data_IF_633521916407
#
_entry.id   IF_633521916407
#
_cell.length_a   1.000
_cell.length_b   1.000
_cell.length_c   1.000
_cell.angle_alpha   90.00
_cell.angle_beta   90.00
_cell.angle_gamma   90.00
#
_symmetry.space_group_name_H-M   'P 1'
#
loop_
_entity.id
_entity.type
_entity.pdbx_description
1 polymer ?
#
# COMPACT_ATOMS: atom_id res chain seq x y z
N UNK A 1 13.71 21.02 2.82
CA UNK A 1 12.48 20.28 3.12
C UNK A 1 12.40 19.29 2.21
N UNK A 2 13.63 19.73 0.86
CA UNK A 2 13.99 18.41 -0.16
C UNK A 2 14.21 17.69 0.03
N UNK A 3 15.21 17.05 0.79
CA UNK A 3 15.63 15.75 1.37
C UNK A 3 14.72 15.04 2.22
N UNK A 4 13.64 15.78 2.49
CA UNK A 4 12.98 14.67 3.58
C UNK A 4 11.27 14.21 2.61
N UNK A 5 11.19 15.24 1.56
CA UNK A 5 10.43 15.26 0.28
C UNK A 5 10.89 13.57 -0.66
N UNK A 6 12.26 14.02 -1.20
CA UNK A 6 12.42 13.02 -1.61
C UNK A 6 12.72 11.45 -1.01
N UNK A 7 12.75 11.27 0.25
CA UNK A 7 13.12 10.28 1.34
C UNK A 7 11.62 9.67 1.59
N UNK A 8 11.05 11.03 1.60
CA UNK A 8 9.18 10.08 1.73
C UNK A 8 8.54 9.90 0.34
N UNK A 9 9.35 9.88 -0.79
CA UNK A 9 8.45 10.10 -2.61
C UNK A 9 9.56 8.59 -2.72
N UNK A 10 10.70 8.24 -2.58
CA UNK A 10 11.48 7.23 -2.92
C UNK A 10 11.47 6.23 -2.00
N UNK A 11 11.84 6.47 -0.97
CA UNK A 11 12.12 5.01 0.21
C UNK A 11 11.12 4.88 1.07
N UNK A 12 9.96 5.37 1.01
CA UNK A 12 8.69 4.95 2.20
C UNK A 12 7.86 4.90 1.23
N UNK A 13 7.07 4.09 1.42
CA UNK A 13 5.65 4.02 0.50
C UNK A 13 4.33 3.79 2.11
N UNK A 14 3.23 4.16 1.58
CA UNK A 14 2.31 5.07 2.72
C UNK A 14 0.85 3.77 2.25
N UNK A 15 0.41 3.26 3.10
CA UNK A 15 -0.67 2.40 3.09
C UNK A 15 -1.94 3.11 4.26
N UNK A 16 -2.74 3.84 4.09
CA UNK A 16 -3.86 4.47 5.05
C UNK A 16 -5.09 3.76 5.36
N UNK A 17 -5.78 4.06 6.48
CA UNK A 17 -7.27 3.43 6.52
C UNK A 17 -8.10 3.65 5.38
N UNK A 18 -7.74 5.00 5.20
CA UNK A 18 -8.41 5.42 3.34
C UNK A 18 -7.88 5.39 2.67
N UNK A 19 -7.88 4.65 1.11
CA UNK A 19 -7.38 4.43 0.49
C UNK A 19 -6.74 5.47 -0.40
N UNK A 20 -7.59 6.54 -0.27
CA UNK A 20 -6.95 7.61 -1.09
C UNK A 20 -6.71 7.26 -2.61
N UNK A 21 -7.95 6.67 -3.00
CA UNK A 21 -7.51 6.53 -4.96
C UNK A 21 -8.43 7.51 -5.10
N UNK A 22 -7.84 7.63 -6.56
CA UNK A 22 -8.22 9.00 -7.56
C UNK A 22 -9.82 8.10 -8.19
N UNK A 23 -10.88 8.25 -7.66
CA UNK A 23 -12.11 7.34 -8.10
C UNK A 23 -12.24 7.27 -9.80
N UNK A 24 -11.99 8.65 -10.59
CA UNK A 24 -12.34 8.41 -12.10
C UNK A 24 -11.17 7.86 -12.07
N UNK A 25 -9.89 7.58 -11.84
CA UNK A 25 -8.48 6.49 -12.46
C UNK A 25 -9.08 5.06 -12.59
N UNK A 26 -8.40 4.62 -13.27
CA UNK A 26 -8.68 3.03 -13.70
C UNK A 26 -7.45 2.99 -12.15
N UNK A 27 -7.47 1.47 -12.30
CA UNK A 27 -7.09 0.83 -11.08
C UNK A 27 -5.07 0.93 -11.84
N UNK A 28 -5.06 0.48 -12.78
CA UNK A 28 -3.50 0.61 -13.18
C UNK A 28 -2.55 2.43 -13.31
N UNK A 29 -4.14 3.34 -13.26
CA UNK A 29 -3.59 4.75 -13.30
C UNK A 29 -3.16 5.14 -11.93
N UNK A 30 -4.04 4.80 -10.45
CA UNK A 30 -3.76 4.66 -9.57
C UNK A 30 -2.68 4.15 -8.96
N UNK A 31 -2.33 3.44 -9.96
CA UNK A 31 -0.85 2.47 -9.54
C UNK A 31 0.49 3.35 -10.02
N UNK A 32 0.35 3.38 -11.46
CA UNK A 32 1.18 4.83 -11.62
C UNK A 32 1.72 5.91 -11.50
N UNK A 33 0.66 6.01 -10.32
CA UNK A 33 0.68 7.52 -9.64
C UNK A 33 2.30 8.12 -9.38
N UNK A 34 2.77 7.58 -8.49
CA UNK A 34 3.91 7.66 -8.03
C UNK A 34 5.53 7.54 -8.94
N UNK A 35 4.95 6.96 -9.81
CA UNK A 35 5.81 7.07 -11.11
C UNK A 35 5.62 7.95 -12.22
N UNK A 36 4.47 8.35 -12.14
CA UNK A 36 4.20 9.67 -12.99
C UNK A 36 4.87 10.84 -12.89
N UNK A 37 4.06 11.19 -11.36
CA UNK A 37 5.07 12.24 -10.09
C UNK A 37 6.27 12.18 -10.16
N UNK A 38 6.86 10.96 -9.90
CA UNK A 38 8.43 11.31 -9.51
C UNK A 38 9.14 11.69 -11.76
N UNK A 39 8.26 10.74 -12.25
CA UNK A 39 9.28 11.25 -13.64
C UNK A 39 8.76 12.85 -14.48
N UNK A 40 7.33 13.70 -13.73
CA UNK A 40 7.11 14.67 -14.13
C UNK A 40 5.74 14.33 -15.46
N UNK A 41 6.06 12.61 -15.91
CA UNK A 41 5.08 12.79 -16.85
C UNK A 41 4.52 11.14 -17.29
N UNK A 42 3.86 10.83 -17.35
CA UNK A 42 3.73 9.36 -17.78
C UNK A 42 5.30 8.76 -18.91
N UNK A 43 5.54 7.44 -18.67
CA UNK A 43 6.66 6.96 -19.75
C UNK A 43 6.25 5.31 -20.06
N UNK A 44 7.21 5.10 -20.84
CA UNK A 44 6.89 3.57 -21.77
C UNK A 44 7.78 2.89 -19.76
N UNK A 45 7.02 1.71 -19.84
CA UNK A 45 7.49 0.52 -19.12
C UNK A 45 6.14 1.07 -17.95
N UNK A 46 5.99 2.29 -17.41
CA UNK A 46 5.28 2.44 -16.02
C UNK A 46 3.62 1.68 -16.57
N UNK A 47 3.10 1.69 -17.44
CA UNK A 47 2.19 0.87 -17.17
C UNK A 47 2.14 -0.73 -16.86
N UNK A 48 3.50 -1.40 -17.62
CA UNK A 48 3.55 -3.03 -17.45
C UNK A 48 4.16 -3.14 -15.91
N UNK A 49 5.05 -1.95 -15.20
CA UNK A 49 5.12 -2.03 -13.91
C UNK A 49 3.51 -1.78 -13.08
N UNK A 50 2.97 -1.02 -13.44
CA UNK A 50 1.39 -1.24 -12.51
C UNK A 50 0.70 -2.74 -12.57
N UNK A 51 0.55 -2.82 -13.69
CA UNK A 51 0.29 -4.29 -14.41
C UNK A 51 0.79 -5.07 -13.42
N UNK A 52 1.94 -5.46 -13.36
CA UNK A 52 2.78 -6.34 -12.62
C UNK A 52 2.44 -6.31 -11.00
N UNK A 53 2.53 -5.16 -10.96
CA UNK A 53 2.09 -5.08 -9.24
C UNK A 53 1.02 -5.28 -8.93
N UNK A 54 -0.30 -4.97 -9.61
CA UNK A 54 -1.56 -5.53 -9.74
C UNK A 54 -1.82 -7.00 -9.42
N UNK A 55 -0.72 -7.48 -10.65
CA UNK A 55 -0.71 -9.26 -10.37
C UNK A 55 -0.18 -9.53 -9.45
N UNK A 56 0.67 -9.36 -8.57
CA UNK A 56 1.26 -9.69 -7.22
C UNK A 56 0.06 -9.25 -6.10
N UNK A 57 -1.31 -8.49 -6.22
CA UNK A 57 -1.79 -8.42 -5.32
C UNK A 57 -3.40 -8.83 -5.39
N UNK A 58 -3.05 -9.67 -6.89
CA UNK A 58 -4.39 -10.47 -6.93
C UNK A 58 -5.35 -9.84 -8.08
N UNK A 59 -4.73 -8.54 -8.35
CA UNK A 59 -6.02 -7.79 -9.29
C UNK A 59 -5.75 -7.56 -10.32
N UNK A 60 -4.68 -8.25 -11.68
CA UNK A 60 -4.27 -8.08 -12.63
C UNK A 60 -5.33 -8.15 -13.31
N UNK A 61 -6.51 -8.55 -13.48
CA UNK A 61 -7.97 -8.92 -14.52
C UNK A 61 -8.97 -7.35 -14.14
N UNK A 62 -8.20 -6.26 -13.02
CA UNK A 62 -9.22 -5.03 -13.19
C UNK A 62 -8.48 -3.76 -13.46
N UNK A 63 -7.20 -4.15 -14.13
CA UNK A 63 -5.88 -2.72 -14.33
C UNK A 63 -7.25 -1.87 -14.93
N UNK A 64 -7.24 -1.86 -15.84
CA UNK A 64 -8.86 -0.77 -16.93
C UNK A 64 -9.57 -0.66 -15.77
N UNK A 65 -9.96 -1.37 -14.48
CA UNK A 65 -11.26 -0.61 -14.12
C UNK A 65 -11.27 0.53 -13.38
N UNK A 66 -12.15 0.97 -12.83
CA UNK A 66 -11.74 2.50 -12.44
C UNK A 66 -12.24 2.31 -10.75
N UNK A 67 -11.41 3.09 -10.01
CA UNK A 67 -11.30 2.53 -8.67
C UNK A 67 -12.92 2.80 -8.01
N UNK A 68 -13.25 3.94 -8.34
CA UNK A 68 -14.31 3.94 -7.85
C UNK A 68 -15.24 2.81 -7.66
N UNK A 69 -15.56 1.59 -8.63
CA UNK A 69 -16.11 0.61 -9.25
C UNK A 69 -15.52 -0.64 -8.35
N UNK A 70 -14.46 -0.25 -7.39
CA UNK A 70 -13.93 -1.24 -6.31
C UNK A 70 -14.71 -1.60 -4.88
N UNK A 71 -14.55 -3.00 -4.70
CA UNK A 71 -15.06 -3.42 -3.02
C UNK A 71 -13.81 -2.92 -2.41
N UNK A 72 -14.20 -1.99 -1.31
CA UNK A 72 -13.20 -1.66 -0.36
C UNK A 72 -11.62 -2.48 0.18
N UNK A 73 -12.09 -3.51 0.21
CA UNK A 73 -10.99 -4.45 0.10
C UNK A 73 -10.15 -4.93 -1.16
N UNK A 74 -10.57 -4.49 -2.64
CA UNK A 74 -10.09 -4.35 -3.75
C UNK A 74 -9.08 -2.78 -3.78
N UNK A 75 -9.96 -1.69 -3.44
CA UNK A 75 -9.36 -0.39 -3.02
C UNK A 75 -8.05 -0.25 -2.25
N UNK A 76 -8.00 -1.66 -0.84
CA UNK A 76 -7.09 -1.52 -0.18
C UNK A 76 -5.80 -2.34 -0.67
N UNK A 77 -6.10 -3.11 -1.96
CA UNK A 77 -4.56 -4.21 -2.46
C UNK A 77 -4.82 -3.39 -3.25
N UNK A 78 -5.30 -2.00 -3.82
CA UNK A 78 -4.59 -1.38 -5.17
C UNK A 78 -3.83 -0.01 -4.42
N UNK A 79 -4.26 0.29 -3.04
CA UNK A 79 -3.49 1.06 -2.48
C UNK A 79 -2.04 0.47 -2.08
N UNK A 80 -1.88 -0.55 -1.43
CA UNK A 80 -0.59 -1.54 -0.69
C UNK A 80 0.15 -1.22 -2.55
N UNK A 81 -0.30 -1.76 -3.67
CA UNK A 81 0.41 -1.88 -4.59
C UNK A 81 0.48 -0.69 -5.30
N UNK A 82 -0.21 0.35 -5.15
CA UNK A 82 0.58 1.72 -5.45
C UNK A 82 1.55 1.81 -4.21
N UNK A 83 1.77 1.76 -3.37
CA UNK A 83 2.82 2.43 -2.10
C UNK A 83 4.20 1.58 -2.95
N UNK A 84 4.05 0.07 -3.75
CA UNK A 84 5.18 -0.25 -4.14
C UNK A 84 5.66 -0.30 -5.16
N UNK A 85 4.76 1.22 -5.97
CA UNK A 85 5.84 1.33 -7.16
C UNK A 85 6.79 1.79 -6.97
N UNK A 86 7.48 2.69 -6.26
CA UNK A 86 9.00 2.86 -6.00
C UNK A 86 10.08 2.65 -5.32
N UNK A 87 9.52 0.95 -5.06
CA UNK A 87 10.02 -0.30 -4.39
C UNK A 87 11.03 0.04 -3.23
N UNK A 88 10.02 0.71 -2.66
CA UNK A 88 10.27 1.14 -0.65
C UNK A 88 10.78 0.51 0.34
N UNK A 89 12.03 0.68 0.60
CA UNK A 89 12.78 -0.10 1.41
C UNK A 89 11.65 -0.21 2.82
N UNK A 90 10.78 0.87 3.15
CA UNK A 90 10.03 1.13 4.49
C UNK A 90 8.27 1.19 4.06
N UNK A 91 7.39 0.05 4.31
CA UNK A 91 6.21 0.79 4.09
C UNK A 91 5.09 0.75 5.21
N UNK A 92 5.14 1.88 5.49
CA UNK A 92 3.81 2.43 6.96
C UNK A 92 2.58 2.07 6.39
N UNK A 93 2.16 1.10 7.24
CA UNK A 93 0.83 0.97 7.06
C UNK A 93 -0.53 1.60 8.59
N UNK A 94 -0.49 2.52 8.22
CA UNK A 94 -1.60 3.30 9.14
C UNK A 94 -2.91 2.68 9.36
N UNK A 95 -3.56 1.95 10.19
CA UNK A 95 -5.31 1.45 10.23
C UNK A 95 -5.46 0.33 8.90
N UNK A 96 -4.20 -0.24 8.34
CA UNK A 96 -5.03 -0.61 7.20
C UNK A 96 -6.07 -1.45 6.65
N UNK A 97 -6.54 -2.01 8.02
CA UNK A 97 -7.63 -3.08 7.76
C UNK A 97 -8.68 -2.22 8.85
N UNK A 98 -8.65 -1.35 9.43
CA UNK A 98 -9.53 -0.68 10.09
C UNK A 98 -10.91 -0.23 9.77
N UNK A 99 -11.29 -0.04 8.03
CA UNK A 99 -12.44 0.34 7.27
C UNK A 99 -13.08 -0.98 6.52
N UNK A 100 -12.66 -2.74 6.72
CA UNK A 100 -12.47 -3.70 6.09
C UNK A 100 -13.56 -4.49 6.94
N UNK A 101 -14.43 -5.54 6.28
CA UNK A 101 -15.10 -6.70 6.56
C UNK A 101 -13.61 -7.56 7.00
N UNK A 102 -13.92 -8.41 8.47
CA UNK A 102 -13.21 -9.31 8.74
C UNK A 102 -12.03 -9.88 7.74
N UNK A 103 -13.15 -10.74 6.48
CA UNK A 103 -12.29 -11.31 5.68
C UNK A 103 -11.51 -10.43 4.57
N UNK A 104 -11.30 -9.33 4.27
CA UNK A 104 -10.47 -8.31 3.26
C UNK A 104 -9.76 -7.75 4.41
N UNK A 105 -9.57 -7.62 5.92
CA UNK A 105 -8.85 -7.52 6.80
C UNK A 105 -7.87 -8.42 6.51
N UNK A 106 -8.07 -10.12 6.95
CA UNK A 106 -7.33 -11.26 6.60
C UNK A 106 -6.61 -10.96 5.20
N UNK A 107 -7.17 -10.37 4.32
CA UNK A 107 -6.28 -10.56 3.24
C UNK A 107 -5.56 -9.93 3.27
N UNK A 108 -5.90 -8.80 3.81
CA UNK A 108 -4.75 -7.57 3.21
C UNK A 108 -3.63 -7.45 4.45
N UNK A 109 -3.60 -8.29 5.61
CA UNK A 109 -2.67 -8.53 6.67
C UNK A 109 -1.70 -9.52 5.99
N UNK A 110 -2.69 -10.30 5.46
CA UNK A 110 -1.61 -12.02 4.64
C UNK A 110 -0.81 -11.08 3.66
N UNK A 111 -1.22 -9.87 2.63
CA UNK A 111 -0.77 -9.62 1.24
C UNK A 111 0.52 -8.88 2.26
N UNK A 112 0.38 -7.66 2.94
CA UNK A 112 1.90 -7.01 3.94
C UNK A 112 2.43 -8.04 3.99
N UNK A 113 2.28 -8.91 4.82
CA UNK A 113 3.12 -10.30 5.32
C UNK A 113 3.69 -10.82 4.43
N UNK A 114 3.14 -10.98 2.92
CA UNK A 114 3.74 -11.36 1.39
C UNK A 114 5.02 -10.33 0.96
N UNK A 115 4.07 -9.18 1.13
CA UNK A 115 5.25 -8.08 0.56
C UNK A 115 6.84 -8.05 1.32
N UNK A 116 6.34 -8.29 2.64
CA UNK A 116 7.84 -8.17 3.87
C UNK A 116 8.62 -9.32 3.35
N UNK A 117 8.20 -10.38 3.20
CA UNK A 117 8.83 -11.83 2.27
C UNK A 117 9.38 -12.35 1.29
N UNK A 118 8.89 -10.97 0.39
CA UNK A 118 8.88 -11.71 -1.08
C UNK A 118 10.10 -10.75 -1.46
N UNK A 119 9.61 -9.32 -1.01
CA UNK A 119 10.38 -7.94 -1.75
C UNK A 119 11.30 -7.27 -0.44
N UNK A 120 11.60 -7.89 0.64
CA UNK A 120 12.38 -7.28 1.73
C UNK A 120 12.26 -5.95 2.30
N UNK A 121 11.16 -5.55 1.96
CA UNK A 121 10.18 -4.01 2.49
C UNK A 121 9.96 -4.62 3.76
N UNK A 122 10.67 -3.60 5.12
CA UNK A 122 10.19 -3.53 6.26
C UNK A 122 8.49 -2.68 6.40
N UNK A 123 7.65 -3.53 6.92
CA UNK A 123 6.48 -3.13 7.14
C UNK A 123 5.69 -2.40 8.78
N UNK A 124 5.98 -1.36 9.15
CA UNK A 124 5.69 -0.78 9.97
C UNK A 124 4.23 -0.73 10.04
N UNK A 125 3.20 -1.61 10.76
CA UNK A 125 1.88 -1.69 10.88
C UNK A 125 1.16 -1.19 12.14
N UNK A 126 0.66 -0.28 11.58
CA UNK A 126 0.25 0.46 13.08
C UNK A 126 -1.12 0.00 13.01
N UNK A 127 -1.74 -0.51 14.65
CA UNK A 127 -3.03 -0.80 14.73
C UNK A 127 -3.75 -0.80 16.07
N UNK A 128 -4.81 -0.94 16.30
CA UNK A 128 -5.57 -0.78 17.70
C UNK A 128 -5.92 -2.32 17.96
N UNK A 129 -5.68 -3.65 16.81
CA UNK A 129 -6.29 -4.84 16.71
C UNK A 129 -5.40 -5.41 17.16
N UNK A 130 -5.30 -6.24 18.69
CA UNK A 130 -4.15 -6.82 19.52
C UNK A 130 -4.09 -8.15 18.63
N UNK A 131 -4.85 -9.08 17.83
CA UNK A 131 -4.62 -10.02 17.35
C UNK A 131 -3.97 -9.98 16.10
N UNK A 132 -4.16 -8.90 15.38
CA UNK A 132 -3.15 -8.43 14.27
C UNK A 132 -1.32 -8.29 14.68
N UNK A 133 -1.57 -7.53 15.79
CA UNK A 133 -0.48 -7.09 16.23
C UNK A 133 0.81 -8.54 16.47
N UNK A 134 -0.58 -9.16 17.66
CA UNK A 134 0.53 -10.48 17.76
C UNK A 134 0.86 -11.66 16.68
N UNK A 135 0.41 -11.09 15.78
CA UNK A 135 0.96 -11.93 14.38
C UNK A 135 2.07 -11.30 13.59
N UNK A 136 2.59 -9.51 14.07
CA UNK A 136 4.01 -9.48 13.96
C UNK A 136 5.40 -9.78 14.26
N UNK A 137 6.29 -9.75 13.54
CA UNK A 137 7.64 -10.36 14.08
C UNK A 137 7.99 -9.71 15.58
N UNK A 138 7.24 -8.51 15.39
CA UNK A 138 8.00 -7.49 16.64
C UNK A 138 6.46 -6.21 17.23
N UNK A 139 6.30 -6.34 17.87
CA UNK A 139 5.65 -4.83 18.51
C UNK A 139 6.19 -3.55 19.25
N UNK A 140 5.90 -3.04 19.33
CA UNK A 140 6.16 -1.65 19.82
C UNK A 140 4.58 -0.78 20.47
N UNK A 141 4.78 -1.13 21.80
CA UNK A 141 3.69 -0.29 22.78
C UNK A 141 3.91 1.15 22.54
N UNK A 142 3.40 2.23 22.39
CA UNK A 142 2.85 3.54 22.53
C UNK A 142 2.06 4.06 23.63
N UNK A 143 1.75 4.30 24.19
CA UNK A 143 0.94 4.82 25.25
C UNK A 143 1.68 6.02 25.91
N UNK A 144 0.40 7.22 25.46
CA UNK A 144 0.75 8.66 25.74
C UNK A 144 2.24 9.44 25.35
N UNK A 145 2.16 8.85 23.81
CA UNK A 145 3.05 9.84 23.15
C UNK A 145 4.46 8.79 23.92
N UNK A 146 4.76 7.89 24.58
CA UNK A 146 5.79 6.72 25.08
C UNK A 146 5.82 5.78 24.24
N UNK A 147 6.93 5.13 23.66
CA UNK A 147 6.95 3.52 24.51
C UNK A 147 7.35 2.37 24.98
N UNK A 148 6.87 1.64 25.68
CA UNK A 148 6.78 1.03 26.50
C UNK A 148 7.48 -0.20 26.24
#
# INVERSE_FOLDING_TARGET
>A
EDARAALRGEAIGFVFQYHHLIGCFTTAENVMMPLVAAAGRPQPGMRERAEQLLASVGLAHLADRRADQLSGGQQQRVAVARSLAMQPALLLADEPTGNLDTKSAEDVFALLRQVNREHGTSVLFVTHNAALAARCDRTIEVVDGRVR
#
